data_IF_731832408356
#
_entry.id   IF_731832408356
#
_cell.length_a   1.000
_cell.length_b   1.000
_cell.length_c   1.000
_cell.angle_alpha   90.00
_cell.angle_beta   90.00
_cell.angle_gamma   90.00
#
_symmetry.space_group_name_H-M   'P 1'
#
loop_
_entity.id
_entity.type
_entity.pdbx_description
1 polymer ?
#
# COMPACT_ATOMS: atom_id res chain seq x y z
N UNK A 1 -11.81 -7.80 8.98
CA UNK A 1 -10.95 -7.95 8.22
C UNK A 1 -10.01 -6.76 7.36
N UNK A 2 -9.31 -6.19 7.71
CA UNK A 2 -8.77 -4.72 7.58
C UNK A 2 -8.23 -4.52 6.01
N UNK A 3 -8.60 -4.35 5.33
CA UNK A 3 -8.42 -3.74 3.85
C UNK A 3 -7.07 -3.71 3.37
N UNK A 4 -6.07 -4.20 2.52
CA UNK A 4 -4.77 -3.94 2.42
C UNK A 4 -4.52 -2.25 2.43
N UNK A 5 -6.31 -1.77 1.45
CA UNK A 5 -6.43 -0.64 1.02
C UNK A 5 -6.21 0.40 2.47
N UNK A 6 -6.81 0.13 3.50
CA UNK A 6 -6.48 0.55 4.76
C UNK A 6 -5.37 1.00 5.46
N UNK A 7 -4.63 -0.31 5.53
CA UNK A 7 -3.24 -0.12 6.04
C UNK A 7 -2.03 0.58 5.72
N UNK A 8 -2.49 0.69 4.08
CA UNK A 8 -1.78 1.79 2.85
C UNK A 8 -2.22 2.81 3.10
N UNK A 9 -3.33 3.41 3.56
CA UNK A 9 -3.34 4.89 3.99
C UNK A 9 -3.20 5.29 5.36
N UNK A 10 -3.28 4.76 6.22
CA UNK A 10 -3.56 4.46 7.89
C UNK A 10 -2.74 4.40 8.58
N UNK A 11 -1.28 3.92 8.27
CA UNK A 11 0.10 3.82 8.75
C UNK A 11 1.23 3.94 8.20
N UNK A 12 2.32 4.48 9.09
CA UNK A 12 3.86 4.46 8.62
C UNK A 12 4.27 3.15 8.29
N UNK A 13 3.82 2.20 8.20
CA UNK A 13 4.41 0.55 8.28
C UNK A 13 4.50 0.58 6.80
N UNK A 14 5.86 -0.15 6.50
CA UNK A 14 6.91 -0.11 5.90
C UNK A 14 5.52 -1.55 4.86
N UNK A 15 5.74 -1.20 3.41
CA UNK A 15 5.03 -2.40 2.29
C UNK A 15 5.34 -3.92 2.88
N UNK A 16 6.03 -4.24 3.65
CA UNK A 16 6.55 -5.39 4.21
C UNK A 16 5.97 -5.81 5.36
N UNK A 17 5.46 -4.66 6.42
CA UNK A 17 5.34 -4.93 7.34
C UNK A 17 3.29 -5.02 7.61
N UNK A 18 2.82 -4.61 5.99
CA UNK A 18 1.94 -4.85 5.53
C UNK A 18 1.76 -6.11 5.17
N UNK A 19 2.42 -6.72 3.97
CA UNK A 19 2.05 -7.85 3.47
C UNK A 19 2.22 -8.99 4.74
N UNK A 20 3.28 -9.04 5.29
CA UNK A 20 3.43 -9.87 6.97
C UNK A 20 2.33 -9.89 7.64
N UNK A 21 1.23 -8.65 7.73
CA UNK A 21 0.30 -8.42 8.56
C UNK A 21 -0.96 -9.12 7.58
N UNK A 22 -0.80 -8.68 6.38
CA UNK A 22 -1.76 -9.76 5.73
C UNK A 22 -1.71 -11.00 5.51
N UNK A 23 -0.79 -11.32 6.27
CA UNK A 23 -0.52 -12.91 5.81
C UNK A 23 0.60 -13.57 5.12
N UNK A 24 1.19 -12.33 3.97
CA UNK A 24 2.13 -12.76 3.03
C UNK A 24 3.15 -12.98 3.92
N UNK A 25 3.77 -14.21 3.82
CA UNK A 25 5.58 -14.51 4.20
C UNK A 25 6.33 -13.77 3.15
N UNK A 26 5.59 -13.44 2.08
CA UNK A 26 6.99 -13.04 1.11
C UNK A 26 6.53 -11.36 0.20
N UNK A 27 7.08 -10.28 0.68
CA UNK A 27 6.91 -9.13 0.62
C UNK A 27 6.60 -9.09 -1.21
N UNK A 28 7.73 -9.61 -1.78
CA UNK A 28 7.57 -9.58 -2.97
C UNK A 28 6.75 -10.41 -3.76
N UNK A 29 5.88 -11.45 -3.17
CA UNK A 29 4.45 -11.98 -3.65
C UNK A 29 3.53 -11.08 -3.41
N UNK A 30 3.37 -10.11 -2.18
CA UNK A 30 2.45 -9.33 -2.13
C UNK A 30 2.31 -8.12 -3.19
N UNK A 31 3.38 -7.84 -3.36
CA UNK A 31 3.94 -6.64 -4.60
C UNK A 31 2.83 -7.33 -5.82
N UNK A 32 3.25 -8.66 -6.37
CA UNK A 32 3.10 -9.31 -7.45
C UNK A 32 1.22 -9.05 -7.15
N UNK A 33 0.69 -9.72 -6.73
CA UNK A 33 -0.73 -9.88 -6.35
C UNK A 33 -1.22 -8.54 -6.26
N UNK A 34 -1.04 -7.77 -5.32
CA UNK A 34 -1.52 -6.47 -5.29
C UNK A 34 -1.34 -5.98 -6.77
N UNK A 35 -0.14 -5.28 -7.45
CA UNK A 35 -0.07 -4.86 -8.87
C UNK A 35 -1.29 -6.03 -9.78
N UNK A 36 -1.14 -6.98 -10.20
CA UNK A 36 -2.38 -7.93 -10.65
C UNK A 36 -3.30 -7.65 -10.42
N UNK A 37 -3.91 -7.39 -9.12
CA UNK A 37 -5.40 -6.97 -8.72
C UNK A 37 -5.61 -5.14 -9.02
N UNK A 38 -4.99 -4.27 -8.95
CA UNK A 38 -5.11 -2.58 -8.31
C UNK A 38 -4.45 -2.54 -9.56
N UNK A 39 -3.41 -3.20 -10.69
CA UNK A 39 -2.88 -2.57 -11.67
C UNK A 39 -1.70 -1.74 -11.53
N UNK A 40 -1.32 -1.62 -9.91
CA UNK A 40 -0.62 -0.29 -9.42
C UNK A 40 0.37 -0.89 -8.56
N UNK A 41 1.83 -0.52 -7.98
CA UNK A 41 2.67 -1.13 -7.33
C UNK A 41 2.15 -0.26 -5.65
N UNK A 42 2.31 -1.27 -4.66
CA UNK A 42 1.78 -0.87 -3.22
C UNK A 42 2.03 0.85 -2.88
N UNK A 43 3.96 1.10 -3.28
CA UNK A 43 4.29 2.31 -3.24
C UNK A 43 3.62 3.51 -4.29
N UNK A 44 3.46 3.14 -5.26
CA UNK A 44 2.80 4.10 -5.94
C UNK A 44 1.30 4.49 -5.66
N UNK A 45 0.81 3.58 -4.74
CA UNK A 45 -0.57 3.96 -4.32
C UNK A 45 -0.76 4.60 -3.55
N UNK A 46 0.34 3.91 -2.44
CA UNK A 46 0.62 5.08 -1.02
C UNK A 46 1.37 6.25 -1.11
N UNK A 47 2.00 6.71 -2.61
CA UNK A 47 2.27 8.06 -2.69
C UNK A 47 1.25 9.03 -3.15
N UNK A 48 -0.19 8.07 -3.99
CA UNK A 48 -1.33 8.51 -4.90
C UNK A 48 -2.11 9.29 -3.51
N UNK A 49 -2.70 8.59 -2.58
CA UNK A 49 -3.05 9.06 -1.51
C UNK A 49 -2.36 10.22 -0.42
N UNK A 50 -0.95 9.87 -0.22
CA UNK A 50 -0.41 11.16 0.00
C UNK A 50 -0.23 12.10 -0.45
N UNK A 51 -0.49 12.28 -1.71
CA UNK A 51 -0.38 13.77 -2.35
C UNK A 51 -2.04 13.92 -1.94
N UNK A 52 -3.07 12.95 -2.18
CA UNK A 52 -4.50 13.50 -2.42
C UNK A 52 -4.71 14.08 -0.88
N UNK A 53 -3.68 14.32 0.15
CA UNK A 53 -3.68 14.85 1.48
C UNK A 53 -2.89 16.57 1.67
N UNK A 54 -2.35 16.68 0.53
CA UNK A 54 -1.49 17.89 0.40
C UNK A 54 -1.98 18.44 -0.37
N UNK A 55 -3.20 19.74 -0.28
CA UNK A 55 -3.39 20.44 -1.30
C UNK A 55 -1.99 21.31 -1.89
N UNK A 56 -1.68 20.94 -3.50
CA UNK A 56 -0.73 21.54 -4.26
C UNK A 56 -0.70 23.20 -3.58
N UNK A 57 0.42 23.44 -2.76
CA UNK A 57 1.19 24.52 -2.40
C UNK A 57 1.66 25.12 -3.49
N UNK A 58 0.77 26.62 -3.84
CA UNK A 58 0.83 27.70 -4.75
C UNK A 58 2.22 28.13 -4.27
#
# INVERSE_FOLDING_TARGET
MVSARELLCHSDWSIASIARNLGFSQTSYFCKVFRQTYQVTPQAYRQQINENSHPPSL
#
